data_IF_610415045975
#
_entry.id   IF_610415045975
#
_cell.length_a   1.000
_cell.length_b   1.000
_cell.length_c   1.000
_cell.angle_alpha   90.00
_cell.angle_beta   90.00
_cell.angle_gamma   90.00
#
_symmetry.space_group_name_H-M   'P 1'
#
loop_
_entity.id
_entity.type
_entity.pdbx_description
1 polymer ?
#
# COMPACT_ATOMS: atom_id res chain seq x y z
N UNK A 1 33.71 -11.56 -54.02
CA UNK A 1 32.80 -11.56 -53.28
C UNK A 1 31.68 -11.27 -53.79
N UNK A 2 30.45 -12.40 -53.00
CA UNK A 2 29.28 -12.64 -53.07
C UNK A 2 28.04 -11.75 -52.40
N UNK A 3 27.70 -11.33 -52.93
CA UNK A 3 26.69 -9.89 -52.10
C UNK A 3 25.49 -10.14 -52.77
N UNK A 4 24.23 -11.06 -51.23
CA UNK A 4 23.25 -10.91 -51.43
C UNK A 4 22.00 -10.21 -50.98
N UNK A 5 21.48 -9.42 -51.85
CA UNK A 5 20.78 -8.44 -50.68
C UNK A 5 18.58 -9.20 -51.18
N UNK A 6 18.06 -9.15 -49.88
CA UNK A 6 17.01 -9.52 -49.76
C UNK A 6 16.33 -8.24 -49.14
N UNK A 7 15.34 -8.14 -50.14
CA UNK A 7 13.95 -7.01 -49.91
C UNK A 7 12.65 -8.15 -49.65
N UNK A 8 11.92 -7.38 -48.52
CA UNK A 8 10.88 -8.42 -48.22
C UNK A 8 10.76 -10.21 -48.66
N UNK A 9 11.95 -10.48 -48.20
CA UNK A 9 12.71 -11.99 -48.21
C UNK A 9 12.55 -12.56 -49.82
N UNK A 10 12.61 -11.11 -50.70
CA UNK A 10 13.08 -12.05 -52.31
C UNK A 10 14.29 -11.45 -52.19
N UNK A 11 15.10 -12.25 -52.82
CA UNK A 11 16.65 -12.35 -53.49
C UNK A 11 16.53 -10.78 -54.72
N UNK A 12 17.07 -9.84 -54.52
CA UNK A 12 17.06 -8.24 -55.59
C UNK A 12 18.29 -8.93 -56.62
N UNK A 13 17.67 -8.82 -57.88
CA UNK A 13 18.60 -9.01 -59.46
C UNK A 13 19.86 -7.63 -59.38
N UNK A 14 20.76 -7.82 -58.99
CA UNK A 14 22.12 -6.65 -59.39
C UNK A 14 22.69 -6.96 -60.69
N UNK A 15 23.21 -5.62 -60.99
CA UNK A 15 24.01 -5.63 -61.90
C UNK A 15 25.09 -6.09 -62.21
N UNK A 16 25.67 -5.41 -61.18
CA UNK A 16 27.24 -6.02 -60.90
C UNK A 16 27.64 -6.20 -59.63
N UNK A 17 28.20 -7.63 -58.95
CA UNK A 17 28.99 -7.30 -57.60
C UNK A 17 29.81 -6.40 -57.11
N UNK A 18 30.25 -5.68 -58.19
CA UNK A 18 31.38 -4.62 -57.58
C UNK A 18 30.81 -3.14 -56.99
N UNK A 19 29.10 -2.95 -57.86
CA UNK A 19 28.80 -1.71 -57.99
C UNK A 19 28.61 -1.54 -56.59
N UNK A 20 27.79 -2.45 -56.01
CA UNK A 20 28.17 -2.31 -54.29
C UNK A 20 29.32 -2.43 -53.51
N UNK A 21 29.69 -1.05 -54.04
CA UNK A 21 31.12 -0.34 -52.89
C UNK A 21 30.56 -0.11 -51.70
N UNK A 22 30.87 -1.12 -50.83
CA UNK A 22 30.31 -0.89 -49.27
C UNK A 22 31.52 -0.43 -48.84
N UNK A 23 31.34 0.44 -48.72
CA UNK A 23 32.30 1.52 -47.87
C UNK A 23 31.54 1.91 -46.68
N UNK A 24 32.55 1.15 -45.78
CA UNK A 24 31.98 1.54 -44.22
C UNK A 24 32.41 2.85 -43.57
N UNK A 25 32.40 3.65 -43.18
CA UNK A 25 32.67 5.06 -42.73
C UNK A 25 32.33 4.52 -40.94
N UNK A 26 33.21 4.90 -40.54
CA UNK A 26 33.91 4.23 -38.95
C UNK A 26 34.04 5.34 -38.68
N UNK A 27 33.42 6.39 -37.89
CA UNK A 27 33.55 7.14 -36.69
C UNK A 27 34.14 6.67 -35.33
N UNK A 28 35.02 7.57 -35.45
CA UNK A 28 36.05 7.15 -33.81
C UNK A 28 35.69 6.68 -32.65
N UNK A 29 35.40 5.62 -31.91
CA UNK A 29 35.75 5.50 -30.10
C UNK A 29 35.70 6.91 -29.17
N UNK A 30 35.24 7.32 -28.50
CA UNK A 30 35.82 7.98 -27.52
C UNK A 30 35.07 7.32 -26.59
N UNK A 31 36.12 7.02 -25.24
CA UNK A 31 36.01 6.65 -24.20
C UNK A 31 35.57 6.78 -22.84
N UNK A 32 35.42 8.33 -23.44
CA UNK A 32 35.16 8.82 -21.95
C UNK A 32 33.94 9.43 -21.82
N UNK A 33 32.62 9.06 -22.94
CA UNK A 33 31.07 9.91 -22.30
C UNK A 33 30.55 8.45 -23.11
N UNK A 34 29.58 8.05 -21.83
CA UNK A 34 28.58 7.43 -21.86
C UNK A 34 27.36 7.60 -23.22
N UNK A 35 27.32 8.35 -23.63
CA UNK A 35 27.00 8.89 -24.59
C UNK A 35 26.98 7.27 -25.62
N UNK A 36 25.85 6.02 -25.75
CA UNK A 36 25.79 5.78 -27.01
C UNK A 36 25.18 6.41 -28.51
N UNK A 37 26.36 7.02 -28.86
CA UNK A 37 25.37 7.82 -30.63
C UNK A 37 25.20 6.71 -30.67
N UNK A 38 24.37 5.90 -31.20
CA UNK A 38 24.16 5.46 -32.43
C UNK A 38 23.95 5.77 -33.40
N UNK A 39 25.04 5.36 -34.12
CA UNK A 39 25.26 5.91 -35.97
C UNK A 39 24.58 5.36 -36.55
N UNK A 40 23.73 6.18 -37.62
CA UNK A 40 23.53 5.86 -38.57
C UNK A 40 24.02 5.74 -39.83
N UNK A 41 24.03 4.17 -40.15
CA UNK A 41 24.55 3.43 -41.39
C UNK A 41 23.67 4.30 -42.61
N UNK A 42 23.65 4.95 -43.10
CA UNK A 42 22.90 4.96 -44.33
C UNK A 42 23.84 4.67 -45.66
N UNK A 43 23.45 3.30 -46.65
CA UNK A 43 24.04 2.99 -47.82
C UNK A 43 22.96 3.61 -49.01
N UNK A 44 23.56 4.22 -50.18
CA UNK A 44 23.24 4.71 -51.06
C UNK A 44 23.28 3.39 -51.94
N UNK A 45 22.71 2.44 -52.23
CA UNK A 45 22.83 1.87 -54.05
C UNK A 45 22.26 1.90 -54.97
N UNK A 46 22.16 1.75 -56.22
CA UNK A 46 21.27 1.66 -57.49
C UNK A 46 20.94 0.02 -57.97
N UNK A 47 19.42 -0.34 -57.76
CA UNK A 47 18.88 -1.79 -57.97
C UNK A 47 18.32 -1.51 -59.54
N UNK A 48 18.58 -1.86 -60.50
CA UNK A 48 17.92 -2.39 -61.67
C UNK A 48 16.12 -2.59 -61.96
N UNK A 49 15.50 -2.17 -62.74
CA UNK A 49 14.38 -2.22 -62.89
C UNK A 49 13.76 -3.61 -63.40
N UNK A 50 14.06 -4.72 -62.95
CA UNK A 50 13.89 -5.72 -63.95
C UNK A 50 12.41 -6.16 -63.35
N UNK A 51 12.28 -7.30 -64.02
CA UNK A 51 10.73 -7.88 -63.69
C UNK A 51 10.81 -8.38 -62.56
N UNK A 52 11.03 -9.05 -61.65
CA UNK A 52 11.70 -9.28 -60.69
C UNK A 52 11.45 -8.74 -59.55
N UNK A 53 12.60 -7.42 -59.55
CA UNK A 53 12.65 -6.01 -59.02
C UNK A 53 11.24 -5.42 -58.67
N UNK A 54 10.83 -5.08 -59.80
CA UNK A 54 9.19 -4.09 -60.24
C UNK A 54 8.93 -5.14 -59.08
N UNK A 55 8.21 -6.61 -59.27
CA UNK A 55 7.73 -6.73 -58.23
C UNK A 55 7.72 -6.86 -56.68
N UNK A 56 8.87 -6.73 -56.27
CA UNK A 56 9.43 -6.89 -54.88
C UNK A 56 9.13 -5.19 -54.60
N UNK A 57 9.04 -4.77 -55.59
CA UNK A 57 8.65 -3.26 -55.17
C UNK A 57 7.38 -2.80 -55.26
N UNK A 58 6.28 -3.36 -55.80
CA UNK A 58 4.91 -3.02 -55.74
C UNK A 58 4.49 -2.34 -57.30
N UNK A 59 6.13 -2.31 -58.66
CA UNK A 59 5.71 -1.79 -59.27
C UNK A 59 5.53 0.00 -59.50
N UNK A 60 6.22 0.32 -58.15
CA UNK A 60 6.43 1.69 -57.85
C UNK A 60 7.11 2.50 -59.33
N UNK A 61 7.77 1.87 -60.01
CA UNK A 61 8.29 2.51 -61.18
C UNK A 61 6.95 3.15 -62.40
N UNK A 62 5.80 2.50 -61.80
CA UNK A 62 4.40 2.72 -62.97
C UNK A 62 3.96 4.29 -62.26
N UNK A 63 4.09 5.58 -62.91
CA UNK A 63 3.44 6.85 -62.00
C UNK A 63 2.41 6.83 -61.60
N UNK A 64 1.12 5.91 -61.76
CA UNK A 64 0.04 6.53 -60.73
C UNK A 64 0.48 5.77 -59.57
N UNK A 65 0.95 4.66 -59.07
CA UNK A 65 1.05 5.00 -57.44
C UNK A 65 1.85 5.76 -56.43
N UNK A 66 0.86 6.30 -55.32
CA UNK A 66 0.99 6.96 -54.68
C UNK A 66 1.90 6.22 -53.51
N UNK A 67 2.38 7.33 -52.80
CA UNK A 67 3.25 7.31 -51.94
C UNK A 67 4.48 6.02 -52.16
N UNK A 68 5.17 6.36 -52.95
CA UNK A 68 6.43 5.28 -53.54
C UNK A 68 7.61 5.54 -52.55
N UNK A 69 7.82 6.59 -52.48
CA UNK A 69 8.94 6.88 -51.46
C UNK A 69 8.70 7.09 -50.17
N UNK A 70 7.56 6.86 -49.57
CA UNK A 70 7.22 6.21 -48.03
C UNK A 70 7.14 5.72 -47.41
N UNK A 71 7.41 4.30 -49.01
CA UNK A 71 7.10 2.93 -48.51
C UNK A 71 8.44 2.38 -47.39
N UNK A 72 8.36 1.44 -46.68
CA UNK A 72 9.31 0.70 -46.16
C UNK A 72 9.37 -0.39 -46.44
N UNK A 73 10.56 -0.98 -47.14
CA UNK A 73 10.65 -2.50 -47.27
C UNK A 73 12.11 -2.99 -46.51
N UNK A 74 11.72 -4.30 -45.90
CA UNK A 74 12.31 -4.93 -44.84
C UNK A 74 13.43 -5.40 -45.92
N UNK A 75 15.10 -5.02 -45.49
CA UNK A 75 16.18 -5.86 -46.19
C UNK A 75 17.61 -6.10 -45.66
N UNK A 76 17.73 -7.54 -46.08
CA UNK A 76 18.82 -7.81 -45.21
C UNK A 76 19.95 -8.30 -46.13
N UNK A 77 21.36 -8.11 -45.78
CA UNK A 77 22.42 -8.06 -46.48
C UNK A 77 23.29 -9.17 -45.79
N UNK A 78 23.63 -10.20 -47.10
CA UNK A 78 25.01 -10.93 -47.02
C UNK A 78 26.02 -10.64 -47.78
N UNK A 79 27.04 -10.72 -47.29
CA UNK A 79 28.29 -10.87 -47.94
C UNK A 79 28.80 -12.41 -47.73
N UNK A 80 29.22 -13.19 -48.95
CA UNK A 80 30.07 -14.40 -48.61
C UNK A 80 29.23 -15.50 -47.31
N UNK A 81 27.98 -15.58 -47.52
CA UNK A 81 26.77 -16.42 -46.23
C UNK A 81 27.23 -15.68 -44.77
N UNK A 82 27.68 -14.51 -44.56
CA UNK A 82 27.72 -13.43 -43.59
C UNK A 82 26.80 -12.74 -43.35
N UNK A 83 25.74 -12.52 -42.59
CA UNK A 83 24.65 -11.80 -42.44
C UNK A 83 25.55 -10.14 -42.10
N UNK A 84 25.35 -9.05 -42.56
CA UNK A 84 26.53 -7.89 -42.44
C UNK A 84 25.24 -7.09 -42.09
N UNK A 85 24.04 -6.70 -43.28
CA UNK A 85 22.88 -5.81 -42.18
C UNK A 85 21.49 -6.33 -42.20
N UNK A 86 20.55 -5.98 -41.52
CA UNK A 86 19.66 -6.14 -40.83
C UNK A 86 18.51 -4.83 -40.76
N UNK A 87 17.94 -4.55 -41.43
CA UNK A 87 17.24 -3.22 -40.82
C UNK A 87 16.37 -2.67 -42.35
N UNK A 88 15.90 -1.51 -42.43
CA UNK A 88 14.56 -1.14 -43.75
C UNK A 88 15.61 -0.71 -44.89
N UNK A 89 15.29 -0.47 -46.02
CA UNK A 89 15.55 -0.12 -47.43
C UNK A 89 14.18 1.13 -48.00
N UNK A 90 15.00 2.34 -47.77
CA UNK A 90 14.04 3.68 -48.48
C UNK A 90 14.16 3.85 -49.82
N UNK A 91 13.18 4.29 -50.44
CA UNK A 91 13.73 4.45 -52.30
C UNK A 91 13.74 6.30 -51.94
N UNK A 92 14.55 6.49 -52.77
CA UNK A 92 15.05 8.26 -52.44
C UNK A 92 14.67 8.42 -54.37
N UNK A 93 14.91 7.61 -55.35
CA UNK A 93 14.69 7.80 -56.40
C UNK A 93 14.49 6.92 -57.35
N UNK A 94 13.48 6.98 -58.41
CA UNK A 94 13.16 5.83 -59.64
C UNK A 94 13.86 6.42 -60.75
N UNK A 95 14.14 5.81 -61.47
CA UNK A 95 14.19 6.28 -62.87
C UNK A 95 13.98 5.09 -64.21
N UNK A 96 14.07 5.30 -65.20
CA UNK A 96 13.67 4.19 -66.16
C UNK A 96 13.92 2.96 -65.92
N UNK A 97 15.20 2.66 -65.73
CA UNK A 97 16.20 1.72 -65.59
C UNK A 97 16.57 1.33 -64.42
N UNK A 98 16.18 1.83 -63.25
CA UNK A 98 17.01 1.63 -62.03
C UNK A 98 16.36 2.23 -60.85
N UNK A 99 15.80 1.63 -59.28
CA UNK A 99 15.19 2.01 -58.36
C UNK A 99 17.09 2.49 -57.60
N UNK A 100 16.74 3.47 -57.14
CA UNK A 100 17.89 4.20 -56.02
C UNK A 100 16.83 4.15 -54.52
N UNK A 101 18.09 3.69 -53.57
CA UNK A 101 17.68 3.93 -52.25
C UNK A 101 18.77 3.91 -51.34
N UNK A 102 17.98 4.11 -49.69
CA UNK A 102 19.31 3.90 -48.82
C UNK A 102 18.52 2.56 -47.64
N UNK A 103 19.78 1.79 -47.42
CA UNK A 103 19.58 1.21 -46.55
C UNK A 103 19.34 1.70 -45.08
N UNK A 104 18.71 1.57 -44.31
CA UNK A 104 18.86 1.98 -42.62
C UNK A 104 18.68 0.94 -41.87
N UNK A 105 19.45 1.27 -40.81
CA UNK A 105 19.47 1.11 -39.77
C UNK A 105 19.05 1.51 -38.38
N UNK A 106 17.60 1.53 -38.19
CA UNK A 106 16.59 1.86 -37.16
C UNK A 106 16.89 2.18 -36.27
N UNK A 107 17.43 3.32 -35.35
CA UNK A 107 18.07 3.77 -33.73
C UNK A 107 17.16 3.11 -33.14
N UNK A 108 18.11 1.79 -32.20
CA UNK A 108 17.47 1.78 -30.88
C UNK A 108 17.05 3.04 -30.26
N UNK A 109 16.07 3.28 -29.81
CA UNK A 109 15.18 4.13 -28.97
C UNK A 109 15.93 3.86 -27.83
N UNK A 110 16.51 5.31 -27.09
CA UNK A 110 17.64 5.51 -26.10
C UNK A 110 16.35 5.41 -24.72
N UNK A 111 16.79 5.26 -23.35
CA UNK A 111 16.16 5.08 -21.97
C UNK A 111 15.50 6.65 -22.23
N UNK A 112 16.07 7.72 -22.54
CA UNK A 112 15.34 8.68 -22.93
C UNK A 112 14.14 8.98 -23.74
N UNK A 113 14.37 8.53 -24.95
CA UNK A 113 13.02 8.32 -25.86
C UNK A 113 12.40 7.82 -25.58
N UNK A 114 12.49 6.31 -24.08
CA UNK A 114 10.76 5.75 -23.65
C UNK A 114 10.54 6.16 -22.74
N UNK A 115 11.30 6.94 -22.00
CA UNK A 115 10.64 7.47 -20.68
C UNK A 115 10.84 9.21 -20.05
N UNK A 116 11.50 9.77 -21.67
CA UNK A 116 11.33 11.20 -21.57
C UNK A 116 11.95 12.09 -20.31
N UNK A 117 11.42 12.38 -19.24
CA UNK A 117 11.87 13.43 -18.16
C UNK A 117 10.86 12.79 -17.19
N UNK A 118 10.05 11.92 -17.41
CA UNK A 118 9.15 11.26 -16.40
C UNK A 118 9.97 10.17 -14.96
N UNK A 119 9.04 10.48 -14.11
CA UNK A 119 9.73 10.60 -12.40
C UNK A 119 9.23 9.35 -12.17
N UNK A 120 10.01 8.57 -11.61
CA UNK A 120 9.45 6.95 -11.50
C UNK A 120 8.23 6.73 -10.82
N UNK A 121 7.64 7.80 -10.13
CA UNK A 121 6.54 7.79 -9.51
C UNK A 121 5.61 8.03 -10.30
N UNK A 122 5.52 8.55 -11.81
CA UNK A 122 4.85 9.06 -12.65
C UNK A 122 4.59 7.53 -14.15
N UNK A 123 5.33 6.65 -13.61
CA UNK A 123 5.61 5.00 -14.78
C UNK A 123 4.85 4.07 -13.86
N UNK A 124 3.51 4.57 -14.26
CA UNK A 124 1.89 3.77 -13.61
C UNK A 124 2.22 3.40 -11.92
N UNK A 125 1.65 2.72 -11.89
CA UNK A 125 1.03 1.70 -10.53
C UNK A 125 1.63 0.47 -10.75
N UNK A 126 2.49 -0.50 -10.07
CA UNK A 126 2.50 -1.20 -9.43
C UNK A 126 2.15 -2.24 -7.89
N UNK A 127 0.75 -3.05 -8.08
CA UNK A 127 0.35 -3.14 -6.74
C UNK A 127 0.56 -4.84 -6.45
N UNK A 128 1.33 -4.38 -5.65
CA UNK A 128 2.32 -6.17 -4.39
C UNK A 128 0.75 -6.45 -3.84
N UNK A 129 0.26 -7.29 -4.48
CA UNK A 129 -0.78 -7.96 -3.45
C UNK A 129 -0.35 -8.51 -1.94
N UNK A 130 -0.66 -8.01 -1.34
CA UNK A 130 -0.62 -8.01 0.23
C UNK A 130 -1.56 -8.74 0.81
N UNK A 131 -2.27 -9.92 1.55
CA UNK A 131 -3.39 -10.45 1.95
C UNK A 131 -3.49 -10.42 3.45
N UNK A 132 -2.89 -11.34 3.96
CA UNK A 132 -3.31 -11.01 5.25
C UNK A 132 -1.71 -11.14 5.94
N UNK A 133 -1.46 -9.75 6.90
CA UNK A 133 -0.29 -9.17 7.38
C UNK A 133 0.73 -10.76 7.06
N UNK A 134 0.34 -11.59 8.81
CA UNK A 134 1.53 -13.00 9.00
C UNK A 134 1.44 -13.79 7.81
N UNK A 135 0.59 -13.92 7.08
CA UNK A 135 0.87 -15.03 5.82
C UNK A 135 1.50 -13.96 4.63
N UNK A 136 1.65 -13.01 4.61
CA UNK A 136 2.28 -12.14 3.53
C UNK A 136 3.68 -11.99 4.21
N UNK A 137 3.75 -11.72 5.44
CA UNK A 137 5.50 -11.79 5.72
C UNK A 137 6.26 -13.03 5.49
N UNK A 138 5.69 -13.86 5.90
CA UNK A 138 6.18 -15.56 6.03
C UNK A 138 6.07 -15.84 4.68
N UNK A 139 4.97 -15.95 3.92
CA UNK A 139 4.99 -16.16 2.39
C UNK A 139 6.35 -15.36 1.65
N UNK A 140 6.65 -14.14 1.68
CA UNK A 140 7.41 -13.63 0.99
C UNK A 140 8.78 -13.21 1.05
N UNK A 141 9.07 -13.72 2.98
CA UNK A 141 10.46 -13.46 2.99
C UNK A 141 10.68 -15.38 3.10
N UNK A 142 9.80 -16.51 2.61
CA UNK A 142 10.31 -17.88 2.46
C UNK A 142 10.55 -17.71 0.77
N UNK A 143 10.00 -17.13 0.16
CA UNK A 143 10.10 -17.39 -1.40
C UNK A 143 11.45 -17.51 -2.29
N UNK A 144 12.52 -16.32 -1.42
CA UNK A 144 13.37 -16.37 -1.76
C UNK A 144 13.79 -15.49 -3.34
N UNK A 145 12.45 -15.15 -3.79
CA UNK A 145 12.81 -14.49 -5.16
C UNK A 145 11.36 -13.69 -5.52
N UNK A 146 11.40 -13.07 -4.48
CA UNK A 146 9.83 -12.90 -4.27
C UNK A 146 9.49 -10.96 -4.84
N UNK A 147 8.67 -10.54 -5.24
CA UNK A 147 8.81 -9.31 -5.82
C UNK A 147 9.06 -8.33 -4.25
N UNK A 148 8.58 -9.09 -3.08
CA UNK A 148 8.96 -7.95 -1.89
C UNK A 148 9.81 -8.57 -0.95
N UNK A 149 10.12 -8.18 0.26
CA UNK A 149 10.44 -9.16 1.10
C UNK A 149 10.25 -8.04 2.48
N UNK A 150 9.99 -8.72 3.57
CA UNK A 150 9.61 -7.70 4.67
C UNK A 150 10.98 -7.69 5.61
N UNK A 151 11.73 -6.90 5.84
CA UNK A 151 12.75 -6.73 6.78
C UNK A 151 12.28 -6.32 8.06
N UNK A 152 13.16 -7.06 8.75
CA UNK A 152 13.12 -7.13 10.38
C UNK A 152 13.54 -5.82 11.35
N UNK A 153 14.20 -4.79 10.36
CA UNK A 153 14.83 -3.91 10.73
C UNK A 153 14.04 -2.54 10.14
N UNK A 154 13.94 -1.43 11.21
CA UNK A 154 12.79 -0.37 10.83
C UNK A 154 13.81 0.60 10.01
N UNK A 155 13.03 1.42 9.05
CA UNK A 155 13.79 2.57 8.42
C UNK A 155 13.51 3.65 8.69
N UNK A 156 14.03 4.42 9.17
CA UNK A 156 14.73 5.93 9.53
C UNK A 156 13.67 6.49 10.44
N UNK A 157 11.94 6.40 10.57
CA UNK A 157 11.07 6.82 10.56
C UNK A 157 10.23 5.72 12.36
N UNK A 158 10.71 6.36 13.64
CA UNK A 158 10.27 5.65 14.15
C UNK A 158 8.80 5.96 14.80
N UNK A 159 7.49 4.94 15.21
CA UNK A 159 6.37 5.20 15.26
C UNK A 159 6.34 6.10 16.65
N UNK A 160 5.73 6.95 17.28
CA UNK A 160 6.00 7.56 18.56
C UNK A 160 4.40 8.26 19.65
N UNK A 161 4.44 8.12 20.54
CA UNK A 161 3.35 8.62 21.33
C UNK A 161 3.59 9.75 22.10
N UNK A 162 3.21 10.60 22.37
CA UNK A 162 3.12 11.69 22.97
C UNK A 162 3.76 11.84 24.50
N UNK A 163 5.36 12.16 24.38
CA UNK A 163 5.36 12.28 25.95
C UNK A 163 4.81 13.18 26.92
N UNK A 164 4.11 13.39 26.90
CA UNK A 164 2.97 14.64 27.79
C UNK A 164 1.49 14.14 27.17
N UNK A 165 0.39 14.97 27.71
CA UNK A 165 -0.72 15.30 27.89
C UNK A 165 -1.14 16.37 26.43
N UNK A 166 -0.19 16.78 25.87
CA UNK A 166 0.31 18.34 24.77
C UNK A 166 0.80 18.24 23.71
N UNK A 167 0.41 16.99 23.01
CA UNK A 167 0.94 16.49 21.67
C UNK A 167 2.43 16.62 21.40
N UNK A 168 3.14 16.87 22.19
CA UNK A 168 4.92 16.84 22.33
C UNK A 168 5.52 15.42 22.07
N UNK A 169 5.89 15.38 21.02
CA UNK A 169 6.25 14.51 20.52
C UNK A 169 8.09 14.25 20.43
N UNK A 170 9.28 13.13 21.05
CA UNK A 170 10.43 13.53 20.90
C UNK A 170 10.87 13.25 19.54
N UNK A 171 12.07 13.42 19.00
CA UNK A 171 12.46 13.18 17.66
C UNK A 171 11.93 11.77 17.09
N UNK A 172 11.49 11.87 15.98
CA UNK A 172 11.14 10.42 15.28
C UNK A 172 12.83 9.63 14.92
N UNK A 173 13.56 10.12 14.57
CA UNK A 173 15.04 9.57 14.77
C UNK A 173 15.76 9.28 16.04
N UNK A 174 15.10 9.09 17.00
CA UNK A 174 15.37 8.59 18.53
C UNK A 174 15.05 7.35 19.01
N UNK A 175 15.46 6.44 19.52
CA UNK A 175 15.06 5.20 19.81
C UNK A 175 14.63 5.67 21.21
N UNK A 176 13.58 5.32 21.92
CA UNK A 176 13.43 5.92 23.21
C UNK A 176 12.41 5.10 23.88
N UNK A 177 11.42 5.27 24.76
CA UNK A 177 10.20 4.76 25.62
C UNK A 177 9.34 5.01 24.62
N UNK A 178 9.14 6.13 24.20
CA UNK A 178 7.59 6.52 23.22
C UNK A 178 7.76 6.22 22.18
N UNK A 179 8.66 4.98 21.40
CA UNK A 179 8.05 4.59 20.37
C UNK A 179 7.51 3.33 20.89
N UNK A 180 6.08 3.55 19.63
CA UNK A 180 5.05 2.14 19.92
C UNK A 180 5.51 1.31 18.19
N UNK A 181 5.47 0.31 18.39
CA UNK A 181 5.88 -0.24 16.69
C UNK A 181 4.54 -1.12 16.68
N UNK A 182 4.13 -0.27 15.90
CA UNK A 182 3.05 -1.52 15.09
C UNK A 182 3.20 -2.23 14.11
N UNK A 183 2.44 -3.04 13.31
CA UNK A 183 2.54 -4.22 12.41
C UNK A 183 2.94 -3.49 11.07
N UNK A 184 1.92 -2.01 10.97
CA UNK A 184 2.06 -1.41 9.93
C UNK A 184 3.30 -0.38 9.37
N UNK A 185 4.30 -0.24 10.72
CA UNK A 185 5.53 0.61 10.66
C UNK A 185 6.54 -0.12 9.99
N UNK A 186 6.62 -1.25 9.58
CA UNK A 186 7.28 -2.32 9.01
C UNK A 186 6.89 -2.28 7.38
N UNK A 187 7.51 -1.48 6.65
CA UNK A 187 7.59 -1.46 4.93
C UNK A 187 7.80 -2.56 4.74
N UNK A 188 7.54 -3.36 3.57
CA UNK A 188 8.12 -4.25 2.35
C UNK A 188 8.95 -3.45 2.21
N UNK A 189 10.28 -4.04 1.49
CA UNK A 189 11.36 -3.81 0.16
C UNK A 189 11.14 -4.30 0.08
N UNK A 190 11.24 -3.44 -1.66
CA UNK A 190 10.60 -4.39 -3.02
C UNK A 190 12.10 -4.44 -3.72
N UNK A 191 11.97 -5.43 -4.55
CA UNK A 191 12.99 -6.24 -5.37
C UNK A 191 13.31 -5.46 -6.62
N UNK A 192 14.51 -5.03 -6.56
CA UNK A 192 15.11 -3.99 -8.05
C UNK A 192 14.93 -4.52 -9.30
N UNK A 193 15.11 -5.82 -9.54
CA UNK A 193 15.05 -6.44 -11.05
C UNK A 193 13.28 -6.51 -11.39
N UNK A 194 12.28 -6.91 -10.18
CA UNK A 194 10.97 -6.90 -10.58
C UNK A 194 10.46 -5.70 -10.94
N UNK A 195 10.74 -4.71 -9.84
CA UNK A 195 10.83 -3.13 -10.26
C UNK A 195 10.68 -2.66 -11.19
N UNK A 196 12.20 -2.94 -11.84
CA UNK A 196 12.69 -2.31 -13.30
C UNK A 196 11.43 -3.12 -14.14
N UNK A 197 11.38 -4.63 -14.25
CA UNK A 197 10.59 -5.55 -15.27
C UNK A 197 9.32 -4.64 -14.99
N UNK A 198 8.43 -3.66 -14.33
CA UNK A 198 7.08 -3.11 -14.03
C UNK A 198 7.48 -2.15 -14.79
N UNK A 199 8.33 -1.17 -14.53
CA UNK A 199 8.59 0.13 -14.95
C UNK A 199 8.41 -0.29 -16.65
N UNK A 200 9.33 -0.71 -17.50
CA UNK A 200 9.30 -1.61 -18.50
C UNK A 200 8.13 -1.78 -19.36
N UNK A 201 7.07 -2.90 -18.54
CA UNK A 201 6.13 -3.08 -19.03
C UNK A 201 4.55 -1.79 -18.65
N UNK A 202 5.30 -1.17 -17.82
CA UNK A 202 3.82 0.19 -18.09
C UNK A 202 4.27 0.80 -18.82
N UNK A 203 5.07 0.79 -19.72
CA UNK A 203 5.46 1.47 -20.82
C UNK A 203 5.32 0.63 -22.48
N UNK A 204 5.04 -0.59 -22.20
CA UNK A 204 4.31 -1.27 -22.99
C UNK A 204 6.28 -2.07 -23.36
N UNK A 205 6.95 -2.01 -22.95
CA UNK A 205 8.36 -2.61 -23.38
C UNK A 205 8.69 -3.88 -22.34
N UNK A 206 9.74 -4.90 -23.04
CA UNK A 206 10.14 -6.15 -22.40
C UNK A 206 11.48 -5.94 -22.34
N UNK A 207 11.67 -5.72 -20.71
CA UNK A 207 13.29 -5.71 -20.26
C UNK A 207 13.38 -7.40 -20.36
N UNK A 208 14.93 -7.63 -21.47
CA UNK A 208 15.80 -8.73 -21.14
C UNK A 208 16.94 -8.28 -21.08
N UNK A 209 17.71 -9.56 -20.09
CA UNK A 209 18.88 -9.29 -20.21
C UNK A 209 19.44 -10.56 -19.60
N UNK A 210 20.83 -10.58 -19.14
CA UNK A 210 21.79 -11.54 -18.15
C UNK A 210 21.70 -10.80 -17.00
N UNK A 211 21.43 -9.96 -16.23
CA UNK A 211 20.74 -9.27 -15.12
C UNK A 211 20.07 -10.43 -14.17
N UNK A 212 19.29 -10.57 -15.28
CA UNK A 212 18.04 -11.49 -14.64
C UNK A 212 18.60 -12.94 -14.05
N UNK A 213 19.43 -13.39 -14.50
CA UNK A 213 20.25 -14.66 -14.40
C UNK A 213 21.21 -14.65 -12.99
N UNK A 214 21.80 -13.71 -12.67
CA UNK A 214 22.57 -12.98 -11.94
C UNK A 214 22.11 -13.51 -10.42
N UNK A 215 22.58 -14.59 -9.22
CA UNK A 215 22.22 -14.99 -8.06
C UNK A 215 22.38 -13.22 -7.27
N UNK A 216 23.26 -12.52 -7.23
CA UNK A 216 23.13 -11.38 -6.39
C UNK A 216 22.25 -10.42 -6.88
N UNK A 217 22.19 -10.18 -7.87
CA UNK A 217 20.85 -9.14 -8.44
C UNK A 217 19.68 -9.49 -7.99
N UNK A 218 19.50 -10.64 -8.17
CA UNK A 218 18.13 -11.37 -7.60
C UNK A 218 18.12 -11.09 -6.15
N UNK A 219 18.92 -11.22 -5.53
CA UNK A 219 18.57 -10.78 -4.20
C UNK A 219 18.61 -8.66 -3.53
N UNK A 220 18.75 -8.19 -4.28
CA UNK A 220 18.81 -6.73 -4.49
C UNK A 220 17.68 -6.03 -4.30
N UNK A 221 17.66 -5.58 -2.92
CA UNK A 221 16.09 -4.97 -2.57
C UNK A 221 16.40 -3.42 -1.88
N UNK A 222 15.44 -2.83 -2.73
CA UNK A 222 15.68 -1.02 -2.22
C UNK A 222 14.52 -1.34 -1.08
N UNK A 223 14.95 -0.74 0.06
CA UNK A 223 14.43 -0.23 1.09
C UNK A 223 13.15 0.95 0.96
N UNK A 224 12.16 0.64 1.39
CA UNK A 224 10.86 1.86 1.42
C UNK A 224 11.70 3.14 2.36
N UNK A 225 11.91 4.15 1.80
CA UNK A 225 11.78 5.48 2.13
C UNK A 225 10.94 6.53 1.76
N UNK A 226 10.26 7.32 2.89
CA UNK A 226 9.26 8.35 2.37
C UNK A 226 9.31 9.66 3.57
N UNK A 227 8.67 11.14 2.73
CA UNK A 227 8.93 11.87 4.05
C UNK A 227 8.87 11.85 4.78
N UNK A 228 9.06 12.58 6.06
CA UNK A 228 8.69 12.05 7.60
C UNK A 228 6.93 12.42 7.50
N UNK A 229 6.80 13.65 7.00
CA UNK A 229 4.90 13.76 6.52
C UNK A 229 4.14 13.11 5.93
N UNK A 230 4.77 12.04 5.05
CA UNK A 230 3.91 11.11 4.46
C UNK A 230 3.23 9.81 5.56
N UNK A 231 1.90 9.89 4.86
CA UNK A 231 1.06 9.09 5.38
C UNK A 231 0.80 7.92 4.29
N UNK A 232 1.30 7.07 5.63
CA UNK A 232 1.04 5.71 4.78
C UNK A 232 -0.09 5.33 4.76
N UNK A 233 -0.24 4.78 3.40
CA UNK A 233 -1.50 3.92 2.98
C UNK A 233 -1.53 2.85 2.95
N UNK A 234 -1.25 2.06 3.81
CA UNK A 234 -1.14 0.61 3.36
C UNK A 234 -2.82 -0.08 3.56
N UNK A 235 -2.71 -0.34 2.71
CA UNK A 235 -4.07 -1.56 2.23
C UNK A 235 -4.04 -2.58 2.60
N UNK A 236 -3.55 -3.19 3.86
CA UNK A 236 -2.81 -4.80 4.20
C UNK A 236 -4.61 -5.17 3.73
N UNK A 237 -4.53 -6.27 3.20
CA UNK A 237 -5.92 -6.78 2.28
C UNK A 237 -7.23 -7.29 3.47
N UNK A 238 -8.53 -7.40 3.12
CA UNK A 238 -9.79 -7.59 4.28
C UNK A 238 -9.28 -6.50 5.36
N UNK A 239 -10.25 -5.26 5.74
CA UNK A 239 -10.35 -4.54 6.50
C UNK A 239 -11.54 -4.47 6.83
N UNK A 240 -12.51 -5.56 6.74
CA UNK A 240 -13.54 -5.79 7.15
C UNK A 240 -14.49 -7.25 6.80
N UNK A 241 -15.39 -7.70 7.74
CA UNK A 241 -16.42 -7.38 8.41
C UNK A 241 -16.35 -7.50 9.53
N UNK A 242 -16.69 -6.49 10.98
CA UNK A 242 -16.55 -6.12 12.20
C UNK A 242 -17.90 -6.18 12.49
N UNK A 243 -18.39 -7.76 13.75
CA UNK A 243 -19.62 -6.92 14.70
C UNK A 243 -19.53 -7.59 16.05
N UNK A 244 -19.37 -6.88 16.74
CA UNK A 244 -19.18 -6.91 18.03
C UNK A 244 -20.77 -6.78 18.97
N UNK A 245 -21.20 -7.75 19.39
CA UNK A 245 -22.17 -7.68 20.55
C UNK A 245 -21.89 -8.15 22.10
N UNK A 246 -22.69 -7.00 22.65
CA UNK A 246 -22.08 -7.32 24.26
C UNK A 246 -23.19 -6.50 25.31
N UNK A 247 -22.77 -6.81 26.61
CA UNK A 247 -23.29 -6.26 27.54
C UNK A 247 -22.19 -5.66 28.70
N UNK A 248 -22.69 -4.62 29.43
CA UNK A 248 -22.22 -4.24 30.25
C UNK A 248 -22.89 -3.72 31.40
N UNK A 249 -22.44 -4.16 32.54
CA UNK A 249 -23.18 -3.83 34.03
C UNK A 249 -21.68 -3.23 35.39
N UNK A 250 -22.65 -2.72 35.99
CA UNK A 250 -21.59 -2.31 36.91
C UNK A 250 -21.48 -2.73 38.11
N UNK A 251 -22.79 -3.90 38.25
CA UNK A 251 -23.19 -5.13 39.34
C UNK A 251 -23.26 -5.86 38.59
N UNK A 252 -22.74 -7.31 38.84
CA UNK A 252 -23.34 -8.47 38.92
C UNK A 252 -23.70 -9.38 39.88
N UNK A 253 -24.00 -10.60 39.60
CA UNK A 253 -24.68 -11.34 40.42
C UNK A 253 -25.28 -10.75 41.80
N UNK A 254 -25.97 -9.57 41.68
CA UNK A 254 -27.03 -9.12 42.74
C UNK A 254 -28.27 -10.18 43.14
N UNK A 255 -28.73 -11.12 42.33
CA UNK A 255 -29.49 -11.57 43.17
C UNK A 255 -29.09 -13.43 43.79
N UNK A 256 -27.82 -13.32 43.33
CA UNK A 256 -27.43 -14.85 43.70
C UNK A 256 -26.16 -14.36 44.75
N UNK A 257 -25.68 -13.75 45.57
CA UNK A 257 -25.18 -13.70 46.59
C UNK A 257 -23.82 -13.66 46.84
N UNK A 258 -23.03 -13.65 45.37
CA UNK A 258 -22.00 -13.36 44.58
C UNK A 258 -21.79 -12.12 43.98
N UNK A 259 -20.93 -11.32 44.84
CA UNK A 259 -21.39 -9.56 43.89
C UNK A 259 -20.10 -9.29 43.22
N UNK A 260 -20.49 -9.27 42.10
CA UNK A 260 -19.07 -8.65 40.98
C UNK A 260 -19.38 -7.07 40.82
N UNK A 261 -18.25 -6.63 41.49
CA UNK A 261 -18.02 -4.96 40.80
C UNK A 261 -17.13 -4.88 39.58
N UNK A 262 -17.68 -3.64 39.15
CA UNK A 262 -16.54 -3.27 38.44
C UNK A 262 -15.39 -2.78 38.52
N UNK A 263 -14.76 -2.98 38.43
CA UNK A 263 -13.45 -2.08 39.28
C UNK A 263 -12.42 -1.54 37.96
N UNK A 264 -12.22 -1.96 37.09
CA UNK A 264 -11.66 -0.61 35.70
C UNK A 264 -12.72 0.22 35.36
N UNK A 265 -12.09 1.26 36.36
CA UNK A 265 -13.06 2.49 35.69
C UNK A 265 -11.76 3.69 36.39
N UNK A 266 -12.37 4.80 35.66
CA UNK A 266 -12.08 6.16 36.18
C UNK A 266 -12.61 6.98 37.25
N UNK A 267 -12.13 7.87 38.18
CA UNK A 267 -13.00 9.07 38.88
C UNK A 267 -12.62 9.97 38.12
N UNK A 268 -13.66 11.26 37.59
CA UNK A 268 -13.40 12.52 37.04
C UNK A 268 -14.20 13.08 37.46
N UNK A 269 -13.96 14.42 38.51
CA UNK A 269 -14.89 15.23 39.44
C UNK A 269 -14.43 17.35 38.04
N UNK A 270 -15.32 17.42 37.76
CA UNK A 270 -15.52 18.56 36.77
C UNK A 270 -16.69 19.60 37.48
N UNK A 271 -16.27 21.28 37.01
CA UNK A 271 -17.20 21.99 37.77
C UNK A 271 -18.58 21.61 36.79
N UNK A 272 -19.08 20.78 35.97
CA UNK A 272 -20.26 19.98 35.39
C UNK A 272 -20.60 18.85 36.40
N UNK A 273 -19.34 18.34 37.36
CA UNK A 273 -20.18 17.30 38.08
C UNK A 273 -19.18 16.03 38.19
N UNK A 274 -19.14 15.10 38.87
CA UNK A 274 -18.78 13.79 39.25
C UNK A 274 -18.85 12.78 38.34
N UNK A 275 -17.99 12.10 37.36
CA UNK A 275 -18.18 11.32 36.33
C UNK A 275 -17.30 9.72 36.59
N UNK A 276 -17.81 8.89 36.37
CA UNK A 276 -17.34 7.05 36.36
C UNK A 276 -17.62 6.78 35.09
N UNK A 277 -15.97 6.89 34.63
CA UNK A 277 -16.14 6.55 33.61
C UNK A 277 -15.86 4.96 33.11
N UNK A 278 -15.95 4.20 32.39
CA UNK A 278 -15.75 2.66 32.11
C UNK A 278 -15.23 2.69 30.58
N UNK A 279 -14.23 2.11 30.42
CA UNK A 279 -14.13 1.55 29.28
C UNK A 279 -14.76 0.13 28.99
N UNK A 280 -15.55 0.51 27.93
CA UNK A 280 -16.53 -0.84 27.68
C UNK A 280 -15.58 -2.05 27.09
N UNK A 281 -14.47 -2.07 26.01
CA UNK A 281 -13.55 -2.96 25.56
C UNK A 281 -12.77 -2.76 26.70
N UNK A 282 -12.40 -2.50 27.71
CA UNK A 282 -11.68 -2.53 28.91
C UNK A 282 -11.80 -3.00 29.86
N UNK A 283 -12.61 -3.70 30.58
CA UNK A 283 -14.04 -3.96 31.79
C UNK A 283 -14.04 -5.78 32.29
N UNK A 284 -14.00 -5.67 33.92
CA UNK A 284 -14.05 -6.31 34.70
C UNK A 284 -16.13 -7.26 34.67
N UNK A 285 -16.67 -6.76 34.03
CA UNK A 285 -18.14 -6.91 33.44
C UNK A 285 -18.74 -6.82 32.33
N UNK A 286 -17.72 -6.40 31.05
CA UNK A 286 -18.67 -6.70 30.26
C UNK A 286 -18.40 -8.58 29.84
N UNK A 287 -19.61 -8.43 29.06
CA UNK A 287 -19.84 -9.84 28.24
C UNK A 287 -20.07 -9.64 26.82
N UNK A 288 -18.73 -9.92 26.18
CA UNK A 288 -19.15 -10.39 24.39
C UNK A 288 -19.63 -11.35 23.93
N UNK A 289 -21.02 -11.03 23.91
CA UNK A 289 -22.06 -12.03 23.23
C UNK A 289 -22.09 -12.44 21.78
N UNK A 290 -21.12 -11.61 21.09
CA UNK A 290 -20.93 -11.95 19.70
C UNK A 290 -19.66 -11.45 19.33
N UNK A 291 -18.64 -11.65 18.80
CA UNK A 291 -17.40 -11.08 18.08
C UNK A 291 -17.50 -12.08 16.70
N UNK A 292 -17.91 -10.83 15.84
CA UNK A 292 -17.90 -11.71 14.41
C UNK A 292 -16.45 -10.91 13.44
N UNK A 293 -15.51 -11.15 12.96
CA UNK A 293 -14.58 -10.24 12.19
C UNK A 293 -14.10 -11.15 11.08
N UNK A 294 -14.50 -10.50 10.24
CA UNK A 294 -13.95 -10.94 8.64
C UNK A 294 -12.78 -10.07 7.89
N UNK A 295 -11.92 -9.48 9.14
CA UNK A 295 -11.10 -8.99 8.48
C UNK A 295 -10.00 -8.81 8.71
N UNK A 296 -9.09 -9.24 10.05
CA UNK A 296 -8.46 -9.39 11.23
C UNK A 296 -8.31 -8.24 12.28
N UNK A 297 -9.43 -7.79 12.23
CA UNK A 297 -9.76 -5.85 12.91
C UNK A 297 -9.43 -6.12 14.40
N UNK A 298 -10.12 -7.84 15.27
CA UNK A 298 -10.31 -7.51 16.35
C UNK A 298 -9.26 -8.52 17.31
N UNK A 299 -8.66 -7.57 18.41
CA UNK A 299 -7.79 -8.86 19.26
C UNK A 299 -8.64 -9.28 20.84
N UNK A 300 -8.68 -10.09 20.79
CA UNK A 300 -9.28 -10.53 22.11
C UNK A 300 -8.53 -11.21 23.54
N UNK A 301 -8.80 -10.67 24.60
CA UNK A 301 -7.46 -11.45 25.54
C UNK A 301 -8.15 -10.87 26.46
N UNK A 302 -7.86 -12.12 28.06
CA UNK A 302 -8.12 -11.53 29.13
C UNK A 302 -6.61 -11.59 29.63
N UNK A 303 -7.26 -10.55 30.98
CA UNK A 303 -6.11 -10.66 32.01
C UNK A 303 -6.55 -10.16 33.09
N UNK A 304 -5.49 -10.24 34.37
CA UNK A 304 -6.20 -10.16 35.42
C UNK A 304 -6.03 -8.64 35.97
N UNK A 305 -6.84 -7.71 36.44
CA UNK A 305 -6.59 -6.62 36.92
C UNK A 305 -6.00 -6.08 38.59
N UNK A 306 -5.07 -5.77 38.99
CA UNK A 306 -4.08 -5.56 40.46
C UNK A 306 -5.25 -6.37 41.56
N UNK A 307 -6.38 -6.59 41.46
CA UNK A 307 -7.12 -7.11 42.36
C UNK A 307 -7.74 -8.89 42.12
N UNK A 308 -6.52 -9.51 41.14
CA UNK A 308 -6.66 -10.74 40.61
C UNK A 308 -8.15 -11.21 40.22
N UNK A 309 -8.59 -9.95 39.33
CA UNK A 309 -10.27 -10.05 39.21
C UNK A 309 -10.24 -10.27 37.59
N UNK A 310 -11.11 -11.16 36.63
CA UNK A 310 -10.94 -10.81 35.09
C UNK A 310 -10.75 -10.08 34.34
N UNK A 311 -10.32 -9.68 33.80
CA UNK A 311 -10.47 -8.23 32.80
C UNK A 311 -10.28 -8.59 31.42
N UNK A 312 -11.47 -8.51 30.52
CA UNK A 312 -12.06 -8.91 29.09
C UNK A 312 -11.32 -7.73 28.22
N UNK A 313 -10.58 -7.85 27.15
CA UNK A 313 -9.91 -6.78 26.99
C UNK A 313 -9.99 -6.76 25.64
N UNK A 314 -10.32 -6.20 24.80
CA UNK A 314 -11.23 -6.22 23.00
C UNK A 314 -10.34 -5.08 22.19
N UNK A 315 -9.59 -5.35 21.72
CA UNK A 315 -9.09 -4.40 20.31
C UNK A 315 -9.66 -4.38 19.39
N UNK A 316 -10.07 -2.88 18.76
CA UNK A 316 -10.88 -3.20 17.93
C UNK A 316 -10.02 -2.02 16.30
N UNK A 317 -9.22 -2.59 15.05
CA UNK A 317 -8.82 -1.77 14.31
C UNK A 317 -9.92 -1.66 13.17
N UNK A 318 -10.48 -0.11 12.94
CA UNK A 318 -11.38 0.09 11.87
C UNK A 318 -10.65 1.22 10.87
N UNK A 319 -10.66 1.27 9.63
CA UNK A 319 -10.17 2.04 8.76
C UNK A 319 -10.64 3.46 9.07
N UNK A 320 -9.61 4.53 9.03
CA UNK A 320 -9.43 5.94 9.09
C UNK A 320 -10.86 6.54 8.64
N UNK A 321 -11.26 6.02 7.39
CA UNK A 321 -12.36 6.49 6.44
C UNK A 321 -13.59 5.15 6.19
N UNK A 322 -14.85 5.66 6.44
CA UNK A 322 -15.95 4.16 6.30
C UNK A 322 -17.26 4.91 7.34
N UNK A 323 -18.56 4.12 6.96
CA UNK A 323 -19.32 4.30 7.54
C UNK A 323 -19.56 3.34 8.54
N UNK A 324 -19.47 3.41 9.61
CA UNK A 324 -19.81 2.89 11.10
C UNK A 324 -21.55 2.50 11.58
N UNK A 325 -21.56 2.01 11.92
CA UNK A 325 -22.65 1.69 12.59
C UNK A 325 -22.35 1.06 14.49
N UNK A 326 -22.80 2.03 15.23
CA UNK A 326 -22.23 1.71 16.29
C UNK A 326 -24.12 2.05 17.17
N UNK A 327 -24.84 0.76 17.38
CA UNK A 327 -26.03 0.82 18.26
C UNK A 327 -26.07 0.40 19.64
N UNK A 328 -25.68 1.71 20.76
CA UNK A 328 -26.24 1.26 22.46
C UNK A 328 -27.08 1.50 22.56
N UNK A 329 -27.67 0.84 23.63
CA UNK A 329 -29.08 0.77 24.06
C UNK A 329 -28.48 0.27 25.94
N UNK A 330 -28.86 1.70 27.04
CA UNK A 330 -28.27 2.18 28.04
C UNK A 330 -29.71 2.18 28.99
N UNK A 331 -29.71 1.69 30.29
CA UNK A 331 -31.01 1.79 31.27
C UNK A 331 -29.82 1.92 32.49
N UNK A 332 -30.39 2.95 33.22
CA UNK A 332 -30.17 3.07 34.76
C UNK A 332 -31.18 2.46 35.95
N UNK A 333 -30.69 1.47 36.29
CA UNK A 333 -31.85 0.46 37.42
C UNK A 333 -31.18 0.25 38.67
N UNK A 334 -31.78 1.31 39.36
CA UNK A 334 -31.92 1.28 41.19
C UNK A 334 -32.08 0.12 41.42
N UNK A 335 -31.64 -0.64 42.38
CA UNK A 335 -31.71 -1.98 43.08
C UNK A 335 -33.32 -1.87 43.46
N UNK A 336 -34.12 -2.50 43.17
CA UNK A 336 -35.46 -3.04 43.48
C UNK A 336 -35.57 -3.48 45.30
N UNK A 337 -34.38 -4.15 45.85
CA UNK A 337 -34.03 -4.62 46.80
C UNK A 337 -35.31 -3.93 48.21
N UNK A 338 -36.18 -4.09 48.47
CA UNK A 338 -36.71 -3.87 49.63
C UNK A 338 -35.67 -3.59 50.93
N UNK A 339 -36.00 -2.52 51.37
CA UNK A 339 -34.66 -2.31 52.67
C UNK A 339 -35.47 -1.89 53.50
N UNK A 340 -35.36 -2.08 54.66
CA UNK A 340 -36.15 -2.01 55.72
C UNK A 340 -35.55 -0.48 56.32
N UNK A 341 -37.14 -0.07 56.88
CA UNK A 341 -37.02 1.48 56.89
C UNK A 341 -35.73 2.09 57.92
N UNK A 342 -34.63 2.35 57.35
CA UNK A 342 -33.72 3.21 58.24
C UNK A 342 -31.82 2.99 57.66
N UNK A 343 -31.94 1.54 56.77
CA UNK A 343 -30.13 1.23 56.51
C UNK A 343 -30.73 1.03 54.82
N UNK A 344 -30.30 2.64 54.28
CA UNK A 344 -30.32 2.30 52.93
C UNK A 344 -29.55 1.13 52.34
N UNK A 345 -29.96 0.08 50.93
CA UNK A 345 -28.95 -0.69 50.52
C UNK A 345 -27.51 -0.13 50.09
N UNK A 346 -26.78 -0.78 50.83
CA UNK A 346 -25.40 0.45 50.24
C UNK A 346 -24.35 -0.77 50.15
N UNK A 347 -23.92 -1.32 49.13
CA UNK A 347 -22.88 -1.62 48.93
C UNK A 347 -21.68 -0.97 48.87
N UNK A 348 -20.30 -1.78 49.29
CA UNK A 348 -19.23 -0.98 49.21
C UNK A 348 -17.89 -2.01 48.61
N UNK A 349 -17.77 -1.72 47.44
CA UNK A 349 -16.56 -2.77 47.04
C UNK A 349 -15.50 -2.58 48.27
N UNK A 350 -14.79 -3.69 48.84
CA UNK A 350 -13.80 -3.85 49.50
C UNK A 350 -12.58 -3.25 48.99
N UNK A 351 -12.49 -3.49 47.60
CA UNK A 351 -11.01 -3.21 47.42
C UNK A 351 -10.92 -1.54 46.63
N UNK A 352 -12.01 -1.30 46.08
CA UNK A 352 -12.18 0.23 45.12
C UNK A 352 -12.75 1.45 46.23
N UNK A 353 -13.63 0.94 46.99
CA UNK A 353 -14.41 1.77 48.31
C UNK A 353 -14.99 2.47 47.46
N UNK A 354 -15.85 1.92 46.18
CA UNK A 354 -16.74 2.10 45.19
C UNK A 354 -18.12 1.91 46.09
N UNK A 355 -18.76 2.75 46.34
CA UNK A 355 -20.28 2.72 47.25
C UNK A 355 -21.26 2.07 45.65
N UNK A 356 -21.81 1.32 45.82
CA UNK A 356 -22.68 1.06 45.33
C UNK A 356 -24.73 1.43 45.59
N UNK A 357 -25.56 2.21 45.61
CA UNK A 357 -26.81 2.75 46.58
C UNK A 357 -28.16 1.92 45.77
N UNK A 358 -28.84 1.50 46.87
CA UNK A 358 -30.30 1.30 46.29
C UNK A 358 -31.04 2.89 47.08
N UNK A 359 -32.25 3.15 46.23
CA UNK A 359 -33.08 4.21 46.91
C UNK A 359 -33.57 3.09 47.97
N UNK A 360 -34.07 3.60 49.15
CA UNK A 360 -35.15 3.28 49.96
C UNK A 360 -36.57 3.37 49.62
N UNK A 361 -37.08 2.93 49.67
CA UNK A 361 -38.78 2.91 49.46
C UNK A 361 -39.52 3.47 50.47
N UNK A 362 -38.91 4.72 50.81
CA UNK A 362 -39.77 5.15 52.19
C UNK A 362 -40.74 6.15 51.54
N UNK A 363 -41.93 6.30 52.88
CA UNK A 363 -42.59 7.20 52.91
C UNK A 363 -42.27 8.77 52.73
N UNK A 364 -42.93 9.60 52.11
CA UNK A 364 -42.39 11.01 52.04
C UNK A 364 -42.26 11.26 53.51
N UNK A 365 -42.22 10.71 54.42
CA UNK A 365 -41.94 12.04 55.52
C UNK A 365 -41.03 11.58 56.53
N UNK A 366 -39.62 10.64 56.08
CA UNK A 366 -38.59 10.87 56.50
C UNK A 366 -37.50 11.65 55.90
N UNK A 367 -37.12 12.57 56.85
CA UNK A 367 -35.73 14.00 56.36
C UNK A 367 -34.56 13.13 55.69
N UNK A 368 -34.13 11.42 56.37
CA UNK A 368 -32.95 10.63 56.03
C UNK A 368 -33.19 10.42 54.95
N UNK A 369 -34.37 10.12 54.17
CA UNK A 369 -34.22 9.44 52.77
C UNK A 369 -33.70 9.97 51.81
N UNK A 370 -32.20 9.21 51.38
CA UNK A 370 -32.16 9.73 49.75
C UNK A 370 -32.71 9.67 48.64
N UNK A 371 -33.58 10.24 48.13
CA UNK A 371 -34.42 10.21 46.98
C UNK A 371 -33.71 10.30 45.99
N UNK A 372 -33.02 8.96 45.74
CA UNK A 372 -32.38 8.56 44.36
C UNK A 372 -33.34 8.64 43.30
N UNK A 373 -33.86 7.62 43.59
CA UNK A 373 -35.31 7.66 42.97
C UNK A 373 -36.10 9.03 42.23
N UNK A 374 -36.00 10.01 42.98
CA UNK A 374 -36.20 11.68 42.36
C UNK A 374 -35.17 12.60 41.82
N UNK A 375 -33.75 11.60 42.02
CA UNK A 375 -32.90 12.33 41.11
C UNK A 375 -32.94 12.13 39.42
N UNK A 376 -32.07 12.70 39.06
CA UNK A 376 -31.85 12.76 37.45
C UNK A 376 -30.43 11.76 37.23
N UNK A 377 -30.70 10.52 36.07
CA UNK A 377 -29.31 10.18 36.00
C UNK A 377 -29.32 10.06 34.41
N UNK A 378 -28.46 10.78 33.56
CA UNK A 378 -28.00 11.05 32.50
C UNK A 378 -26.79 9.74 32.11
N UNK A 379 -27.21 9.01 30.74
CA UNK A 379 -26.43 8.61 30.00
C UNK A 379 -25.56 8.97 29.20
N UNK A 380 -24.41 9.21 28.60
CA UNK A 380 -23.65 10.04 27.95
C UNK A 380 -22.55 9.19 26.92
N UNK A 381 -22.65 8.77 25.67
CA UNK A 381 -21.85 7.86 24.92
C UNK A 381 -20.75 9.25 24.27
N UNK A 382 -19.38 8.85 24.54
CA UNK A 382 -17.95 9.85 24.25
C UNK A 382 -17.54 9.07 23.26
N UNK A 383 -17.01 9.68 22.46
CA UNK A 383 -15.84 9.07 21.87
C UNK A 383 -14.65 9.51 22.26
N UNK A 384 -13.44 9.09 22.48
CA UNK A 384 -12.41 9.40 22.50
C UNK A 384 -11.36 9.31 21.92
N UNK A 385 -10.46 9.79 21.50
CA UNK A 385 -9.26 10.14 19.93
C UNK A 385 -8.48 9.79 20.85
N UNK A 386 -8.49 9.31 22.14
CA UNK A 386 -6.95 8.09 22.69
C UNK A 386 -6.04 9.62 23.69
N UNK A 387 -7.28 10.56 24.11
CA UNK A 387 -7.01 11.20 24.96
C UNK A 387 -7.05 10.66 26.42
N UNK A 388 -7.83 9.81 26.42
CA UNK A 388 -8.31 9.01 27.69
C UNK A 388 -8.84 10.06 28.95
N UNK A 389 -9.38 11.68 28.67
CA UNK A 389 -9.99 12.51 29.70
C UNK A 389 -11.62 12.84 28.68
N UNK A 390 -12.18 12.06 27.95
CA UNK A 390 -13.04 11.87 26.94
C UNK A 390 -13.05 13.23 26.71
N UNK A 391 -12.57 14.28 26.47
CA UNK A 391 -12.64 15.70 26.15
C UNK A 391 -13.57 16.68 27.57
N UNK A 392 -13.45 15.48 28.68
CA UNK A 392 -14.62 16.14 29.62
C UNK A 392 -13.73 17.20 30.63
N UNK A 393 -12.14 17.11 30.45
CA UNK A 393 -11.09 18.50 31.09
C UNK A 393 -10.93 19.65 30.28
N UNK A 394 -11.30 19.08 29.10
CA UNK A 394 -10.80 20.68 27.99
C UNK A 394 -11.89 20.91 27.19
N UNK A 395 -13.46 21.95 27.38
CA UNK A 395 -13.84 22.77 26.87
C UNK A 395 -14.28 23.97 28.00
N UNK A 396 -13.38 24.93 27.66
CA UNK A 396 -13.54 26.50 28.10
C UNK A 396 -14.25 26.97 26.88
N UNK A 397 -15.49 27.71 26.75
CA UNK A 397 -16.15 28.90 27.46
C UNK A 397 -17.40 29.13 27.21
N UNK A 398 -18.31 29.54 28.11
CA UNK A 398 -19.25 30.71 27.61
C UNK A 398 -18.46 32.19 28.16
#
# INVERSE_FOLDING_TARGET
MKVELFINNKLVEINNPTDLDIRLNKENYIPNSLSTKSVEYSFTFSIPSTKQNNEIFGFTNIEEVADKFSVKYEAVLYASDVKIFEGYFFLSEITEKEYKGNLLIPVPKSIKDVFGDKLMNQNGEWKIPFNSFQNSISSYNQAGDGAAIFPLIFYGLLPKIPTSNSDTYTPKTLYDDTVRLSIEDLPPAVNVLQMLKKIFENNDYELIGNVFTDENLKKLYVSYQNDPSFLQEWNWGDLGSVSVSGWWRSLLHEDFGTLQFERQFEKNETEKGKYIITDLFNANNVSFTNITDNGTNTIYYESKDRYNQPVKKLHITVPRSGLYKVKLTSSVKLSDRTVAHGSPYRQEDPETKLIYCAAPTASQQNRRANYFDKKRYDIAVFRDFGGGDFELDNKITQ
#
